data_IF_979084737282
#
_entry.id   IF_979084737282
#
_cell.length_a   1.000
_cell.length_b   1.000
_cell.length_c   1.000
_cell.angle_alpha   90.00
_cell.angle_beta   90.00
_cell.angle_gamma   90.00
#
_symmetry.space_group_name_H-M   'P 1'
#
loop_
_entity.id
_entity.type
_entity.pdbx_description
1 polymer ?
#
# COMPACT_ATOMS: atom_id res chain seq x y z
N UNK A 1 27.46 -22.08 -19.14
CA UNK A 1 28.54 -20.58 -18.67
C UNK A 1 28.49 -19.50 -19.10
N UNK A 2 28.53 -19.71 -20.82
CA UNK A 2 28.27 -18.28 -21.75
C UNK A 2 26.82 -17.96 -21.29
N UNK A 3 25.66 -18.45 -21.13
CA UNK A 3 24.70 -18.14 -20.90
C UNK A 3 23.95 -17.05 -20.07
N UNK A 4 24.97 -17.92 -18.66
CA UNK A 4 24.62 -17.10 -17.78
C UNK A 4 25.56 -15.45 -17.20
N UNK A 5 26.75 -15.78 -17.71
CA UNK A 5 27.67 -14.70 -17.69
C UNK A 5 26.61 -13.46 -18.90
N UNK A 6 25.89 -13.75 -19.79
CA UNK A 6 25.48 -12.85 -20.91
C UNK A 6 24.15 -12.28 -19.96
N UNK A 7 23.40 -12.87 -18.91
CA UNK A 7 22.63 -12.86 -18.72
C UNK A 7 23.15 -11.74 -17.24
N UNK A 8 23.96 -12.00 -16.66
CA UNK A 8 24.61 -11.18 -15.51
C UNK A 8 25.13 -9.92 -16.10
N UNK A 9 25.39 -9.98 -17.24
CA UNK A 9 26.22 -8.70 -18.09
C UNK A 9 25.18 -7.86 -18.34
N UNK A 10 23.91 -8.47 -18.95
CA UNK A 10 22.52 -7.67 -19.11
C UNK A 10 21.45 -7.04 -18.29
N UNK A 11 21.85 -8.07 -16.65
CA UNK A 11 21.12 -7.60 -15.87
C UNK A 11 21.61 -6.65 -15.04
N UNK A 12 23.04 -6.46 -14.92
CA UNK A 12 23.97 -4.95 -14.35
C UNK A 12 23.74 -4.09 -15.47
N UNK A 13 23.51 -4.29 -16.73
CA UNK A 13 23.54 -2.92 -17.34
C UNK A 13 22.20 -2.36 -17.49
N UNK A 14 21.15 -3.34 -17.31
CA UNK A 14 19.74 -2.64 -16.48
C UNK A 14 19.53 -2.21 -15.76
N UNK A 15 19.98 -2.87 -14.81
CA UNK A 15 20.19 -1.86 -13.10
C UNK A 15 20.96 -0.66 -13.72
N UNK A 16 22.25 -0.56 -14.13
CA UNK A 16 22.53 0.89 -14.29
C UNK A 16 21.83 1.72 -14.99
N UNK A 17 20.88 0.86 -15.95
CA UNK A 17 20.08 2.27 -16.68
C UNK A 17 19.07 2.83 -16.31
N UNK A 18 18.44 1.77 -15.14
CA UNK A 18 17.20 2.29 -14.05
C UNK A 18 17.52 2.98 -13.31
N UNK A 19 18.81 3.00 -12.88
CA UNK A 19 19.33 3.73 -11.45
C UNK A 19 19.84 5.46 -12.32
N UNK A 20 20.60 5.16 -13.83
CA UNK A 20 20.19 6.31 -14.12
C UNK A 20 19.58 7.14 -14.17
N UNK A 21 18.16 6.46 -14.64
CA UNK A 21 17.01 7.35 -15.26
C UNK A 21 15.54 7.63 -13.70
N UNK A 22 16.41 7.33 -12.76
CA UNK A 22 15.23 7.36 -11.48
C UNK A 22 15.81 8.25 -10.73
N UNK A 23 14.88 9.11 -9.94
CA UNK A 23 15.27 10.38 -9.36
C UNK A 23 15.94 9.66 -8.12
N UNK A 24 16.90 10.62 -7.67
CA UNK A 24 17.50 10.43 -6.68
C UNK A 24 16.76 9.69 -5.62
N UNK A 25 15.84 10.26 -4.85
CA UNK A 25 15.02 9.68 -3.73
C UNK A 25 14.41 8.37 -3.73
N UNK A 26 14.51 7.60 -5.05
CA UNK A 26 13.87 6.19 -5.01
C UNK A 26 14.80 5.16 -5.56
N UNK A 27 16.60 5.77 -5.79
CA UNK A 27 17.47 4.86 -5.77
C UNK A 27 17.59 4.10 -4.76
N UNK A 28 17.35 4.12 -3.39
CA UNK A 28 17.33 3.35 -2.33
C UNK A 28 16.04 2.43 -2.67
N UNK A 29 14.98 2.94 -2.68
CA UNK A 29 13.83 1.81 -2.82
C UNK A 29 14.18 0.86 -4.10
N UNK A 30 15.09 0.77 -5.14
CA UNK A 30 15.15 -0.14 -5.95
C UNK A 30 16.11 -0.81 -5.50
N UNK A 31 17.75 -0.48 -5.02
CA UNK A 31 18.48 -1.00 -4.27
C UNK A 31 18.43 -1.92 -3.47
N UNK A 32 17.35 -1.47 -2.49
CA UNK A 32 16.81 -3.00 -1.62
C UNK A 32 15.74 -3.88 -2.31
N UNK A 33 14.90 -3.40 -3.42
CA UNK A 33 14.09 -4.27 -4.18
C UNK A 33 15.28 -5.45 -5.08
N UNK A 34 16.51 -5.03 -5.66
CA UNK A 34 17.39 -4.99 -5.92
C UNK A 34 18.11 -6.65 -4.94
N UNK A 35 18.51 -6.14 -3.67
CA UNK A 35 19.09 -6.58 -2.98
C UNK A 35 17.90 -7.98 -2.16
N UNK A 36 16.85 -7.98 -2.25
CA UNK A 36 15.63 -8.65 -1.56
C UNK A 36 15.52 -9.77 -3.00
N UNK A 37 15.21 -9.77 -4.14
CA UNK A 37 15.60 -10.51 -4.80
C UNK A 37 16.57 -11.34 -5.18
N UNK A 38 17.60 -11.00 -4.70
CA UNK A 38 18.95 -11.25 -4.78
C UNK A 38 19.26 -12.64 -3.97
N UNK A 39 18.60 -11.88 -2.53
CA UNK A 39 18.85 -12.76 -1.43
C UNK A 39 17.92 -14.22 -1.56
N UNK A 40 16.30 -13.64 -2.11
CA UNK A 40 15.42 -15.04 -2.54
C UNK A 40 15.95 -15.58 -3.18
N UNK A 41 16.47 -15.36 -4.64
CA UNK A 41 17.35 -16.36 -5.28
C UNK A 41 18.66 -17.27 -4.78
N UNK A 42 19.15 -16.42 -3.79
CA UNK A 42 20.25 -16.95 -2.94
C UNK A 42 19.75 -18.43 -2.10
N UNK A 43 19.13 -18.31 -1.40
CA UNK A 43 18.19 -19.18 -0.42
C UNK A 43 17.62 -20.21 -1.61
N UNK A 44 17.35 -19.92 -2.67
CA UNK A 44 17.00 -21.21 -3.49
C UNK A 44 17.93 -21.85 -4.11
N UNK A 45 19.12 -21.01 -4.48
CA UNK A 45 20.12 -22.01 -4.95
C UNK A 45 20.94 -23.05 -3.69
N UNK A 46 20.89 -22.39 -2.65
CA UNK A 46 21.06 -22.69 -1.27
C UNK A 46 20.55 -23.99 -0.87
N UNK A 47 18.83 -23.83 -1.23
CA UNK A 47 18.32 -25.24 -0.72
C UNK A 47 18.56 -26.24 -1.86
N UNK A 48 18.45 -25.62 -2.93
CA UNK A 48 19.12 -26.53 -4.39
C UNK A 48 20.22 -27.58 -4.22
N UNK A 49 21.31 -26.68 -3.79
CA UNK A 49 22.72 -27.25 -4.04
C UNK A 49 22.65 -27.79 -2.23
N UNK A 50 22.61 -27.20 -1.11
CA UNK A 50 22.88 -27.76 0.07
C UNK A 50 21.73 -28.69 0.63
N UNK A 51 20.66 -28.69 0.59
CA UNK A 51 19.48 -29.21 0.76
C UNK A 51 18.75 -30.27 0.23
N UNK A 52 18.89 -30.00 -1.13
CA UNK A 52 18.62 -31.09 -1.61
C UNK A 52 19.61 -32.11 -2.62
N UNK A 53 20.72 -31.58 -2.50
CA UNK A 53 22.26 -32.16 -3.22
C UNK A 53 23.15 -32.53 -2.74
N UNK A 54 23.21 -32.01 -1.32
CA UNK A 54 23.87 -31.99 -0.30
C UNK A 54 23.92 -33.36 0.78
N UNK A 55 24.87 -32.42 2.35
CA UNK A 55 24.80 -33.68 3.04
C UNK A 55 23.64 -33.43 3.83
N UNK A 56 23.28 -32.17 4.33
CA UNK A 56 22.04 -31.43 4.70
C UNK A 56 20.70 -32.32 4.30
N UNK A 57 20.90 -33.05 2.72
CA UNK A 57 19.58 -33.56 2.43
C UNK A 57 19.17 -34.73 3.18
N UNK A 58 20.52 -36.06 3.75
CA UNK A 58 20.12 -36.78 4.70
C UNK A 58 19.72 -36.35 5.73
N UNK A 59 19.60 -35.58 6.54
CA UNK A 59 19.71 -35.19 7.86
C UNK A 59 18.19 -34.81 7.59
N UNK A 60 17.96 -34.20 6.84
CA UNK A 60 16.73 -33.34 6.49
C UNK A 60 15.36 -34.63 6.12
N UNK A 61 15.90 -35.41 5.38
CA UNK A 61 14.99 -37.04 4.95
C UNK A 61 14.88 -37.77 6.13
N UNK A 62 16.25 -37.87 6.92
CA UNK A 62 15.96 -39.05 8.02
C UNK A 62 15.05 -38.44 9.03
N UNK A 63 15.27 -36.55 9.39
CA UNK A 63 13.67 -35.82 10.01
C UNK A 63 12.63 -36.13 9.24
N UNK A 64 12.18 -36.63 8.14
CA UNK A 64 10.90 -36.29 7.65
C UNK A 64 10.42 -37.47 7.32
N UNK A 65 11.34 -38.65 7.81
CA UNK A 65 11.36 -40.07 7.63
C UNK A 65 10.59 -40.16 8.89
N UNK A 66 11.11 -39.76 10.26
CA UNK A 66 11.20 -40.38 11.72
C UNK A 66 9.97 -39.35 12.08
N UNK A 67 9.39 -38.26 11.69
CA UNK A 67 8.06 -36.99 11.77
C UNK A 67 6.87 -37.40 11.02
N UNK A 68 7.27 -37.54 9.73
CA UNK A 68 6.38 -37.34 8.89
C UNK A 68 6.06 -39.03 7.54
N UNK A 69 6.75 -40.10 8.28
CA UNK A 69 7.14 -41.20 8.35
C UNK A 69 7.30 -41.52 6.22
N UNK A 70 7.94 -40.37 5.28
CA UNK A 70 8.07 -40.41 4.25
C UNK A 70 9.55 -39.59 4.29
N UNK A 71 10.84 -40.03 3.83
CA UNK A 71 11.69 -39.20 3.23
C UNK A 71 11.52 -37.80 2.76
N UNK A 72 10.89 -38.36 1.29
CA UNK A 72 11.10 -37.07 0.67
C UNK A 72 10.09 -36.14 1.04
N UNK A 73 9.18 -35.86 1.58
CA UNK A 73 7.84 -34.88 1.64
C UNK A 73 8.61 -33.56 2.61
N UNK A 74 9.39 -34.00 3.52
CA UNK A 74 10.35 -32.18 4.31
C UNK A 74 10.47 -31.62 3.17
N UNK A 75 11.62 -32.58 2.29
CA UNK A 75 12.33 -31.78 0.85
C UNK A 75 11.74 -30.92 -0.12
N UNK A 76 10.23 -31.55 -0.54
CA UNK A 76 9.42 -31.56 -1.39
C UNK A 76 8.42 -29.83 -0.84
N UNK A 77 8.01 -30.13 0.36
CA UNK A 77 7.56 -29.13 0.81
C UNK A 77 8.44 -27.76 1.00
N UNK A 78 9.70 -27.75 1.50
CA UNK A 78 10.56 -26.87 1.68
C UNK A 78 10.57 -26.24 -0.07
N UNK A 79 11.10 -27.30 -0.88
CA UNK A 79 11.05 -26.88 -2.37
C UNK A 79 10.02 -26.14 -2.87
N UNK A 80 8.52 -26.44 -2.71
CA UNK A 80 7.26 -25.55 -2.81
C UNK A 80 7.44 -24.44 -2.09
N UNK A 81 7.45 -24.40 -0.95
CA UNK A 81 7.79 -23.54 -0.18
C UNK A 81 8.68 -21.99 -0.75
N UNK A 82 9.68 -22.60 -1.03
CA UNK A 82 10.45 -21.87 -1.23
C UNK A 82 10.01 -21.01 -3.07
N UNK A 83 9.73 -21.69 -4.10
CA UNK A 83 9.77 -21.72 -5.03
C UNK A 83 8.23 -20.60 -4.98
N UNK A 84 7.22 -21.06 -4.33
CA UNK A 84 6.45 -20.25 -4.00
C UNK A 84 6.50 -18.57 -3.42
N UNK A 85 7.33 -18.71 -2.45
CA UNK A 85 8.10 -17.08 -1.69
C UNK A 85 8.54 -16.39 -2.75
N UNK A 86 9.47 -17.47 -3.78
CA UNK A 86 9.81 -16.73 -5.04
C UNK A 86 9.12 -16.39 -6.10
N UNK A 87 7.90 -17.18 -6.26
CA UNK A 87 6.98 -15.99 -6.79
C UNK A 87 6.46 -14.92 -6.61
N UNK A 88 5.81 -14.85 -5.13
CA UNK A 88 4.68 -14.11 -4.48
C UNK A 88 6.43 -13.01 -4.41
N UNK A 89 7.43 -13.52 -4.52
CA UNK A 89 8.47 -11.93 -3.57
C UNK A 89 8.82 -11.25 -5.73
N UNK A 90 8.63 -12.09 -6.54
CA UNK A 90 9.24 -11.77 -7.78
C UNK A 90 8.08 -10.54 -8.05
N UNK A 91 6.30 -11.45 -8.27
CA UNK A 91 5.16 -10.60 -8.70
C UNK A 91 5.23 -9.45 -7.74
N UNK A 92 5.55 -9.38 -6.53
CA UNK A 92 5.22 -8.36 -4.92
C UNK A 92 6.43 -6.81 -5.80
N UNK A 93 7.34 -7.71 -6.05
CA UNK A 93 8.58 -6.20 -6.64
C UNK A 93 8.34 -6.19 -8.45
N UNK A 94 7.37 -6.98 -9.20
CA UNK A 94 7.00 -6.05 -10.23
C UNK A 94 5.60 -5.27 -9.70
N UNK A 95 4.93 -5.57 -8.79
CA UNK A 95 3.74 -4.53 -8.33
C UNK A 95 4.29 -3.40 -7.66
N UNK A 96 5.45 -3.67 -6.89
CA UNK A 96 6.34 -2.15 -6.21
C UNK A 96 6.82 -1.13 -7.52
N UNK A 97 7.38 -2.13 -8.52
CA UNK A 97 8.05 -1.55 -9.37
C UNK A 97 6.63 -0.66 -10.22
N UNK A 98 5.36 -1.17 -10.85
CA UNK A 98 4.30 -0.44 -11.26
C UNK A 98 3.69 0.65 -9.90
N UNK A 99 3.91 0.29 -8.74
CA UNK A 99 3.40 1.68 -7.63
C UNK A 99 4.73 2.44 -8.43
N UNK A 100 5.79 2.34 -7.56
CA UNK A 100 7.08 3.21 -8.07
C UNK A 100 6.79 3.72 -9.41
N UNK A 101 6.69 3.27 -10.43
CA UNK A 101 6.36 4.46 -11.91
C UNK A 101 4.93 4.78 -11.90
N UNK A 102 4.13 4.59 -11.06
CA UNK A 102 2.71 5.21 -11.20
C UNK A 102 2.98 6.79 -9.90
N UNK A 103 3.67 6.28 -9.14
CA UNK A 103 3.67 7.65 -8.49
C UNK A 103 5.02 8.65 -9.18
N UNK A 104 6.21 7.87 -9.98
CA UNK A 104 6.76 8.98 -10.36
C UNK A 104 6.45 9.98 -11.55
N UNK A 105 5.43 8.88 -12.29
CA UNK A 105 4.44 9.75 -13.53
C UNK A 105 3.54 10.93 -12.89
N UNK A 106 2.80 10.57 -11.27
CA UNK A 106 2.47 11.81 -10.42
C UNK A 106 2.89 12.99 -10.56
N UNK A 107 4.45 12.42 -9.74
CA UNK A 107 5.41 13.61 -9.05
C UNK A 107 5.62 14.21 -10.46
N UNK A 108 5.73 13.56 -11.77
CA UNK A 108 6.60 14.39 -12.81
C UNK A 108 4.86 15.16 -13.48
N UNK A 109 3.97 14.75 -13.21
CA UNK A 109 2.79 15.39 -13.53
C UNK A 109 2.63 16.65 -12.81
N UNK A 110 2.84 16.33 -11.39
CA UNK A 110 2.76 17.60 -10.31
C UNK A 110 3.58 18.62 -10.94
N UNK A 111 5.20 18.70 -11.40
CA UNK A 111 6.18 19.48 -11.48
C UNK A 111 5.74 20.57 -12.75
N UNK A 112 5.09 19.49 -13.74
CA UNK A 112 4.71 20.04 -15.24
C UNK A 112 2.80 21.00 -14.77
N UNK A 113 2.18 20.37 -14.15
CA UNK A 113 1.08 21.38 -13.60
C UNK A 113 1.32 22.82 -12.40
N UNK A 114 2.65 22.26 -11.59
CA UNK A 114 2.75 23.34 -11.06
C UNK A 114 3.92 24.22 -11.91
N UNK A 115 4.18 24.25 -13.22
CA UNK A 115 5.13 24.92 -14.02
C UNK A 115 3.86 25.41 -15.26
N UNK A 116 2.61 25.17 -15.82
CA UNK A 116 2.48 25.22 -16.48
C UNK A 116 0.86 26.12 -15.87
N UNK A 117 0.11 25.96 -14.98
CA UNK A 117 -0.96 25.83 -14.58
C UNK A 117 -0.85 27.40 -13.17
N UNK A 118 0.26 27.37 -12.81
CA UNK A 118 0.64 28.28 -11.67
C UNK A 118 1.12 29.59 -11.90
N UNK A 119 1.84 29.33 -13.03
CA UNK A 119 2.86 30.83 -12.82
C UNK A 119 2.33 31.04 -14.74
N UNK A 120 0.84 31.67 -14.77
CA UNK A 120 -0.26 32.06 -15.18
C UNK A 120 0.36 33.78 -16.00
N UNK A 121 0.94 33.80 -15.34
CA UNK A 121 1.79 35.36 -16.07
C UNK A 121 3.77 35.25 -16.10
N UNK A 122 3.93 34.31 -16.33
CA UNK A 122 5.32 33.81 -16.43
C UNK A 122 6.08 34.51 -15.41
N UNK A 123 6.03 35.24 -14.44
CA UNK A 123 6.96 35.95 -13.32
C UNK A 123 8.16 34.73 -12.30
N UNK A 124 7.17 33.74 -13.30
CA UNK A 124 7.95 32.57 -11.86
C UNK A 124 8.17 32.15 -10.45
N UNK A 125 6.91 33.51 -10.16
CA UNK A 125 6.04 33.07 -8.72
C UNK A 125 4.84 31.92 -8.95
N UNK A 126 3.79 31.50 -8.02
CA UNK A 126 2.86 31.07 -7.71
C UNK A 126 2.15 31.67 -7.14
N UNK A 127 0.83 32.46 -7.24
CA UNK A 127 0.36 33.24 -6.34
C UNK A 127 -1.10 32.27 -5.86
N UNK A 128 -1.95 32.47 -4.72
CA UNK A 128 -2.53 31.68 -4.54
C UNK A 128 -4.18 32.30 -5.51
N UNK A 129 -4.01 33.14 -6.18
CA UNK A 129 -4.66 33.58 -6.82
C UNK A 129 -5.03 32.57 -8.26
N UNK A 130 -3.81 32.49 -8.97
CA UNK A 130 -3.57 31.72 -9.76
C UNK A 130 -3.76 30.25 -9.37
N UNK A 131 -3.33 29.87 -8.14
CA UNK A 131 -3.76 28.36 -7.76
C UNK A 131 -5.32 28.18 -7.60
N UNK A 132 -5.60 29.14 -7.12
CA UNK A 132 -7.35 29.35 -6.64
C UNK A 132 -7.80 29.60 -8.51
N UNK A 133 -7.61 30.09 -9.60
CA UNK A 133 -8.45 30.01 -10.82
C UNK A 133 -8.11 28.72 -11.46
N UNK A 134 -6.75 28.31 -11.47
CA UNK A 134 -6.16 26.66 -11.99
C UNK A 134 -7.44 25.87 -10.96
N UNK A 135 -7.79 25.74 -10.01
CA UNK A 135 -8.15 24.58 -9.08
C UNK A 135 -9.91 25.14 -9.33
N UNK A 136 -10.47 25.79 -10.55
CA UNK A 136 -11.87 26.23 -10.14
C UNK A 136 -12.37 26.45 -9.46
N UNK A 137 -11.69 27.11 -8.13
CA UNK A 137 -12.42 26.89 -6.88
C UNK A 137 -13.93 27.66 -6.52
N UNK A 138 -14.51 26.81 -6.28
CA UNK A 138 -16.25 27.88 -5.98
C UNK A 138 -16.02 28.45 -4.99
N UNK A 139 -16.25 29.94 -5.34
CA UNK A 139 -16.24 30.88 -4.31
C UNK A 139 -17.34 30.92 -3.59
N UNK A 140 -16.68 30.49 -2.27
CA UNK A 140 -17.52 29.87 -0.72
C UNK A 140 -17.77 31.58 -0.41
N UNK A 141 -18.55 32.28 -0.33
CA UNK A 141 -19.27 33.22 0.81
C UNK A 141 -18.51 32.98 2.08
N UNK A 142 -17.28 33.48 2.64
CA UNK A 142 -17.09 33.14 3.61
C UNK A 142 -17.64 34.52 4.28
N UNK A 143 -17.32 35.56 3.95
CA UNK A 143 -17.95 36.96 4.58
C UNK A 143 -19.53 36.93 4.58
N UNK A 144 -19.83 36.37 5.63
CA UNK A 144 -21.00 35.93 5.94
C UNK A 144 -22.56 37.19 6.26
N UNK A 145 -22.01 38.25 7.08
CA UNK A 145 -22.50 39.94 7.21
C UNK A 145 -21.99 40.66 6.00
N UNK A 146 -21.15 40.29 5.26
CA UNK A 146 -20.86 41.56 3.98
C UNK A 146 -20.01 42.68 4.43
N UNK A 147 -19.14 42.77 5.50
CA UNK A 147 -19.02 43.72 5.79
C UNK A 147 -17.37 43.97 5.13
N UNK A 148 -16.51 42.68 4.73
CA UNK A 148 -15.13 42.36 3.33
C UNK A 148 -14.37 42.29 4.29
N UNK A 149 -14.69 41.97 5.95
CA UNK A 149 -13.76 41.54 6.69
C UNK A 149 -13.70 40.25 7.21
N UNK A 150 -13.05 39.10 6.54
CA UNK A 150 -13.52 37.21 7.25
C UNK A 150 -13.17 37.83 8.77
N UNK A 151 -14.04 37.50 9.45
CA UNK A 151 -13.71 36.82 10.72
C UNK A 151 -13.39 35.88 11.15
N UNK A 152 -12.80 35.04 12.54
CA UNK A 152 -11.89 33.81 12.94
C UNK A 152 -13.77 33.21 12.79
N UNK A 153 -14.41 33.64 13.36
CA UNK A 153 -15.53 32.95 13.31
C UNK A 153 -16.44 32.76 12.00
N UNK A 154 -16.43 33.61 11.16
CA UNK A 154 -16.67 33.37 9.81
C UNK A 154 -16.00 32.29 9.27
N UNK A 155 -14.62 32.36 9.47
CA UNK A 155 -13.63 30.87 8.61
C UNK A 155 -13.88 29.76 9.31
N UNK A 156 -14.43 29.41 10.91
CA UNK A 156 -14.87 28.67 11.54
C UNK A 156 -16.09 28.23 11.15
N UNK A 157 -16.88 28.78 10.88
CA UNK A 157 -18.25 28.61 10.44
C UNK A 157 -18.28 27.98 8.49
N UNK A 158 -17.25 28.51 8.18
CA UNK A 158 -17.18 28.07 6.51
C UNK A 158 -16.51 26.51 6.85
N UNK A 159 -15.89 26.28 7.81
CA UNK A 159 -15.38 25.14 7.45
C UNK A 159 -16.07 24.07 8.03
N UNK A 160 -16.71 24.11 8.96
CA UNK A 160 -18.13 23.55 9.41
C UNK A 160 -19.18 23.25 8.60
N UNK A 161 -19.46 24.45 7.90
CA UNK A 161 -20.62 24.01 6.61
C UNK A 161 -19.83 23.17 5.84
N UNK A 162 -18.51 22.73 5.29
CA UNK A 162 -18.11 22.40 4.35
C UNK A 162 -18.24 20.53 5.21
N UNK A 163 -17.89 20.54 6.08
CA UNK A 163 -18.02 19.25 6.82
C UNK A 163 -18.78 18.31 6.91
N UNK A 164 -20.44 19.15 6.32
CA UNK A 164 -21.67 18.00 6.48
C UNK A 164 -21.64 16.60 5.91
N UNK A 165 -21.30 16.79 4.87
CA UNK A 165 -21.44 16.05 3.65
C UNK A 165 -20.01 14.44 3.66
N UNK A 166 -19.26 14.66 5.19
CA UNK A 166 -18.11 13.78 4.82
C UNK A 166 -18.33 12.39 5.22
N UNK A 167 -19.43 11.84 6.34
CA UNK A 167 -19.48 10.54 6.99
C UNK A 167 -19.53 9.55 6.21
N UNK A 168 -19.60 9.97 4.77
CA UNK A 168 -19.83 8.52 3.39
C UNK A 168 -18.75 8.18 3.14
N UNK A 169 -18.63 6.61 2.56
CA UNK A 169 -18.21 6.15 2.17
C UNK A 169 -17.61 6.21 1.02
N UNK A 170 -18.66 7.57 0.35
CA UNK A 170 -17.99 7.80 -0.72
C UNK A 170 -17.09 8.84 -1.24
N UNK A 171 -16.33 8.89 -0.11
CA UNK A 171 -14.62 9.70 0.16
C UNK A 171 -13.84 9.07 -0.65
N UNK A 172 -13.97 7.56 -0.13
CA UNK A 172 -12.51 6.53 -1.01
C UNK A 172 -12.80 6.66 -2.71
N UNK A 173 -13.87 6.28 -3.24
CA UNK A 173 -14.17 6.75 -4.15
C UNK A 173 -14.24 8.02 -5.12
N UNK A 174 -14.47 8.93 -4.51
CA UNK A 174 -13.85 10.43 -4.91
C UNK A 174 -12.89 10.97 -4.72
N UNK A 175 -11.87 10.29 -4.06
CA UNK A 175 -10.64 10.54 -3.86
C UNK A 175 -9.62 9.47 -5.16
N UNK A 176 -10.03 8.16 -5.11
CA UNK A 176 -9.47 7.22 -6.27
C UNK A 176 -9.96 7.98 -7.69
N UNK A 177 -11.01 8.92 -8.01
CA UNK A 177 -11.31 9.43 -9.03
C UNK A 177 -10.95 11.16 -9.24
N UNK A 178 -10.14 11.10 -8.16
CA UNK A 178 -9.66 12.43 -8.14
C UNK A 178 -8.52 12.58 -9.36
N UNK A 179 -8.79 13.76 -9.99
CA UNK A 179 -7.82 14.01 -11.53
C UNK A 179 -6.19 14.30 -10.82
N UNK A 180 -5.56 14.10 -11.78
CA UNK A 180 -3.98 14.65 -11.54
C UNK A 180 -3.95 15.73 -11.34
N UNK A 181 -4.97 17.34 -11.63
CA UNK A 181 -5.12 18.36 -11.81
C UNK A 181 -5.54 18.95 -10.15
N UNK A 182 -6.59 18.17 -9.45
CA UNK A 182 -7.32 18.64 -8.28
C UNK A 182 -5.89 18.27 -6.89
N UNK A 183 -5.26 16.68 -7.71
CA UNK A 183 -4.31 16.36 -6.38
C UNK A 183 -2.98 17.22 -6.45
N UNK A 184 -2.50 17.79 -8.36
CA UNK A 184 -1.22 18.76 -7.80
C UNK A 184 -2.13 20.49 -6.92
N UNK A 185 -3.33 20.56 -7.40
CA UNK A 185 -3.63 21.10 -6.13
C UNK A 185 -3.83 21.09 -4.94
N UNK A 186 -4.29 20.46 -4.49
CA UNK A 186 -3.93 19.50 -2.95
C UNK A 186 -2.33 19.99 -2.56
N UNK A 187 -2.01 19.62 -3.03
CA UNK A 187 0.00 19.49 -3.22
C UNK A 187 0.40 21.43 -3.06
N UNK A 188 -0.14 22.06 -3.62
CA UNK A 188 0.38 22.74 -3.63
C UNK A 188 -0.59 23.88 -2.25
N UNK A 189 -1.60 23.74 -2.51
CA UNK A 189 -2.35 24.23 -1.20
C UNK A 189 -1.71 24.00 -0.03
N UNK A 190 -0.76 22.72 0.38
CA UNK A 190 0.10 22.19 1.10
C UNK A 190 1.29 23.01 1.17
N UNK A 191 2.47 23.29 0.09
CA UNK A 191 3.26 23.73 -0.18
C UNK A 191 2.93 25.51 0.20
N UNK A 192 2.21 25.96 -0.04
CA UNK A 192 1.73 27.32 0.37
C UNK A 192 1.63 27.36 2.11
N UNK A 193 1.35 26.65 2.79
CA UNK A 193 0.96 26.27 4.29
C UNK A 193 2.68 25.99 5.10
N UNK A 194 3.34 25.59 4.42
CA UNK A 194 4.21 25.21 4.62
C UNK A 194 5.31 26.09 4.37
N UNK A 195 5.14 26.74 3.39
CA UNK A 195 5.82 28.18 3.11
C UNK A 195 5.79 29.65 4.78
N UNK A 196 4.41 29.15 4.95
CA UNK A 196 4.03 30.19 5.72
C UNK A 196 4.47 30.09 7.18
N UNK A 197 4.60 28.45 7.31
CA UNK A 197 4.52 28.27 8.65
C UNK A 197 5.86 28.03 9.05
N UNK A 198 6.29 27.75 7.95
CA UNK A 198 8.45 27.28 8.24
C UNK A 198 9.50 28.20 7.72
N UNK A 199 8.61 29.51 7.08
CA UNK A 199 9.33 30.44 7.21
C UNK A 199 10.12 30.05 5.47
N UNK A 200 9.92 29.25 4.61
CA UNK A 200 10.81 28.66 3.65
C UNK A 200 10.80 29.56 2.76
N UNK A 201 11.56 29.69 1.57
CA UNK A 201 11.69 30.57 0.31
C UNK A 201 10.46 30.38 -0.98
N UNK A 202 10.56 30.74 -1.64
CA UNK A 202 9.32 30.72 -2.89
C UNK A 202 9.92 30.02 -3.74
N UNK A 203 11.15 29.79 -3.89
CA UNK A 203 11.94 28.33 -4.39
C UNK A 203 11.62 26.94 -3.99
N UNK A 204 10.73 27.25 -2.79
CA UNK A 204 10.71 25.54 -1.85
C UNK A 204 9.84 24.83 -3.03
N UNK A 205 10.55 23.64 -3.63
CA UNK A 205 9.82 22.74 -4.55
C UNK A 205 9.08 21.50 -4.01
N UNK A 206 7.86 21.46 -3.85
CA UNK A 206 7.11 20.54 -2.87
C UNK A 206 7.53 18.79 -3.36
N UNK A 207 7.33 19.04 -4.91
CA UNK A 207 7.85 18.13 -5.46
C UNK A 207 8.96 16.73 -5.22
N UNK A 208 9.91 17.87 -4.95
CA UNK A 208 11.40 16.81 -4.48
C UNK A 208 10.99 16.88 -2.77
N UNK A 209 10.66 17.41 -1.93
CA UNK A 209 10.02 16.91 -0.45
C UNK A 209 9.29 15.63 -0.73
N UNK A 210 8.30 15.78 -1.10
CA UNK A 210 7.34 14.43 -1.36
C UNK A 210 8.12 13.43 -2.27
N UNK A 211 8.68 13.19 -2.86
CA UNK A 211 9.68 12.58 -3.49
C UNK A 211 10.71 11.99 -2.52
N UNK A 212 11.31 12.92 -1.57
CA UNK A 212 12.15 11.99 -0.72
C UNK A 212 11.43 11.22 0.38
N UNK A 213 10.05 11.96 1.23
CA UNK A 213 9.86 11.25 2.16
C UNK A 213 8.86 10.21 1.29
N UNK A 214 8.17 9.95 0.31
CA UNK A 214 7.87 9.19 -0.38
C UNK A 214 9.25 7.78 -0.80
N UNK A 215 10.31 8.34 -1.40
CA UNK A 215 11.58 7.59 -1.30
C UNK A 215 11.67 6.73 0.39
N UNK A 216 12.02 7.05 1.30
CA UNK A 216 12.00 6.84 2.28
C UNK A 216 10.88 6.24 2.72
N UNK A 217 9.44 6.01 2.64
CA UNK A 217 8.35 5.22 3.23
C UNK A 217 8.19 4.23 1.91
N UNK A 218 8.65 4.66 0.71
CA UNK A 218 8.21 3.43 -0.40
C UNK A 218 9.57 2.47 0.48
N UNK A 219 11.15 2.50 0.47
CA UNK A 219 11.96 1.88 0.91
C UNK A 219 12.12 0.84 1.75
N UNK A 220 11.27 1.01 3.06
CA UNK A 220 10.57 0.68 4.21
C UNK A 220 9.55 -0.24 3.54
N UNK A 221 9.09 0.19 2.91
CA UNK A 221 7.68 -0.81 2.96
C UNK A 221 8.24 -1.88 1.28
N UNK A 222 9.03 -1.55 0.88
CA UNK A 222 9.56 -2.74 -0.14
C UNK A 222 10.44 -3.23 0.73
N UNK A 223 11.34 -3.70 1.88
CA UNK A 223 11.99 -4.47 2.76
C UNK A 223 10.56 -5.68 3.63
N UNK A 224 11.22 -6.72 2.84
CA UNK A 224 11.10 -7.66 3.24
C UNK A 224 11.37 -8.90 4.75
N UNK A 225 10.55 -7.70 5.74
CA UNK A 225 10.51 -8.53 7.36
C UNK A 225 10.28 -10.19 7.20
N UNK A 226 11.17 -10.92 7.99
CA UNK A 226 10.70 -12.41 8.39
C UNK A 226 9.15 -12.52 9.06
N UNK A 227 9.13 -11.63 9.45
CA UNK A 227 7.65 -11.48 10.57
C UNK A 227 6.42 -11.53 9.66
N UNK A 228 6.64 -10.83 8.31
CA UNK A 228 5.36 -10.43 7.56
C UNK A 228 4.74 -12.14 6.79
N UNK A 229 6.16 -13.02 6.63
CA UNK A 229 5.80 -13.88 6.75
C UNK A 229 4.68 -14.91 7.47
N UNK A 230 4.82 -14.64 8.65
CA UNK A 230 4.24 -15.79 9.55
C UNK A 230 2.47 -15.91 9.32
N UNK A 231 1.72 -15.09 9.39
CA UNK A 231 0.23 -14.82 9.15
C UNK A 231 0.11 -16.20 7.84
N UNK A 232 1.01 -16.12 6.81
CA UNK A 232 0.55 -16.80 5.73
C UNK A 232 1.02 -18.15 6.22
N UNK A 233 2.16 -18.64 6.98
CA UNK A 233 2.49 -19.79 7.01
C UNK A 233 1.24 -21.10 7.72
N UNK A 234 0.33 -20.63 8.52
CA UNK A 234 -0.80 -21.55 8.63
C UNK A 234 -1.81 -21.57 7.50
N UNK A 235 -2.20 -20.68 7.03
CA UNK A 235 -2.73 -20.63 5.63
C UNK A 235 -2.72 -21.58 4.59
N UNK A 236 -0.85 -21.54 4.48
CA UNK A 236 0.09 -22.08 3.21
C UNK A 236 -0.47 -23.97 3.63
N UNK A 237 -0.16 -24.18 5.26
CA UNK A 237 -0.05 -25.16 6.03
C UNK A 237 -1.80 -25.78 5.95
N UNK A 238 -2.77 -25.30 6.02
CA UNK A 238 -4.18 -25.38 5.92
C UNK A 238 -4.53 -26.24 4.65
N UNK A 239 -3.98 -25.53 3.72
CA UNK A 239 -4.20 -24.97 2.40
C UNK A 239 -3.44 -26.74 1.62
N UNK A 240 -2.19 -26.68 1.93
CA UNK A 240 -1.70 -27.73 2.01
C UNK A 240 -1.62 -29.16 2.35
N UNK A 241 -2.90 -28.89 3.58
CA UNK A 241 -3.20 -30.02 4.23
C UNK A 241 -4.25 -30.82 3.35
N UNK A 242 -5.12 -29.75 2.20
CA UNK A 242 -5.71 -30.73 1.54
C UNK A 242 -5.02 -31.44 0.13
N UNK A 243 -4.21 -30.82 0.04
CA UNK A 243 -3.08 -31.89 -1.37
C UNK A 243 -2.53 -33.30 -0.42
N UNK A 244 -1.88 -32.86 0.60
CA UNK A 244 -1.22 -33.92 0.97
C UNK A 244 -2.39 -35.39 1.59
N UNK A 245 -3.75 -34.67 1.91
CA UNK A 245 -4.40 -35.88 2.43
C UNK A 245 -5.45 -36.34 1.25
N UNK A 246 -4.16 -36.35 -0.29
CA UNK A 246 -4.54 -36.93 -1.31
C UNK A 246 -3.54 -37.15 -2.18
N UNK A 247 -2.11 -37.60 -1.03
CA UNK A 247 -1.14 -37.95 -2.16
C UNK A 247 -0.35 -36.90 -2.77
N UNK A 248 -1.27 -35.54 -3.14
CA UNK A 248 -0.39 -34.35 -3.98
C UNK A 248 0.29 -33.48 -2.91
N UNK A 249 1.60 -33.62 -3.70
CA UNK A 249 2.71 -33.44 -3.14
C UNK A 249 3.29 -32.16 -3.75
N UNK A 250 2.80 -31.59 -4.96
CA UNK A 250 2.69 -30.31 -5.93
C UNK A 250 1.77 -29.96 -6.78
N UNK A 251 1.52 -28.85 -7.12
CA UNK A 251 0.99 -28.31 -8.23
C UNK A 251 1.43 -28.87 -9.66
N UNK A 252 2.44 -29.34 -9.13
CA UNK A 252 3.27 -29.14 -10.62
C UNK A 252 3.87 -31.34 -11.21
N UNK A 253 2.84 -31.78 -9.80
CA UNK A 253 2.85 -33.22 -9.74
C UNK A 253 2.09 -33.78 -10.62
N UNK A 254 2.61 -35.00 -11.25
CA UNK A 254 1.74 -35.67 -12.23
C UNK A 254 0.42 -35.74 -11.47
N UNK A 255 -0.07 -36.11 -10.14
CA UNK A 255 -1.09 -36.49 -9.62
C UNK A 255 -2.00 -35.32 -9.50
N UNK A 256 -1.59 -34.10 -9.62
CA UNK A 256 -1.94 -32.64 -9.25
C UNK A 256 -3.59 -32.40 -9.05
N UNK A 257 -4.34 -33.10 -10.59
CA UNK A 257 -5.27 -32.45 -10.05
C UNK A 257 -6.31 -33.44 -9.47
N UNK A 258 -5.97 -34.52 -8.85
CA UNK A 258 -6.41 -35.55 -7.73
C UNK A 258 -7.04 -34.52 -6.51
N UNK A 259 -6.62 -33.46 -5.96
CA UNK A 259 -6.89 -32.38 -5.18
C UNK A 259 -8.27 -31.81 -5.95
N UNK A 260 -8.04 -31.42 -7.32
CA UNK A 260 -8.83 -30.64 -7.65
C UNK A 260 -10.83 -30.54 -7.04
N UNK A 261 -11.57 -29.70 -6.64
CA UNK A 261 -12.62 -29.39 -6.32
C UNK A 261 -12.53 -30.20 -4.48
N UNK A 262 -11.73 -30.47 -3.91
CA UNK A 262 -11.51 -30.56 -2.57
C UNK A 262 -11.07 -29.20 -1.65
N UNK A 263 -10.90 -27.98 -1.99
CA UNK A 263 -10.17 -26.86 -1.58
C UNK A 263 -11.73 -26.47 -1.02
N UNK A 264 -12.84 -26.42 -2.06
CA UNK A 264 -14.16 -26.16 -1.86
C UNK A 264 -14.97 -26.90 -1.15
N UNK A 265 -14.75 -28.42 -1.17
CA UNK A 265 -15.18 -29.32 -0.21
C UNK A 265 -14.76 -29.57 1.34
N UNK A 266 -13.68 -29.14 1.43
CA UNK A 266 -12.91 -28.65 2.47
C UNK A 266 -13.39 -27.80 3.64
N UNK A 267 -14.41 -28.09 4.96
CA UNK A 267 -14.93 -27.30 5.11
C UNK A 267 -14.04 -26.43 5.86
N UNK A 268 -13.08 -26.60 6.58
CA UNK A 268 -11.59 -25.72 7.30
C UNK A 268 -11.48 -25.02 6.38
N UNK A 269 -10.95 -25.55 5.25
CA UNK A 269 -10.42 -24.55 4.20
C UNK A 269 -10.94 -23.54 3.81
N UNK A 270 -12.05 -24.15 3.06
CA UNK A 270 -13.32 -23.19 2.80
C UNK A 270 -13.23 -21.66 3.63
N UNK A 271 -13.65 -22.23 4.79
CA UNK A 271 -14.03 -21.41 5.60
C UNK A 271 -13.18 -20.43 6.25
N UNK A 272 -11.87 -21.03 6.45
CA UNK A 272 -10.48 -20.24 6.76
C UNK A 272 -10.51 -19.06 5.79
N UNK A 273 -10.44 -19.79 4.22
CA UNK A 273 -9.78 -18.58 3.03
C UNK A 273 -11.11 -17.83 2.74
N UNK A 274 -12.25 -17.85 3.15
CA UNK A 274 -13.30 -16.85 3.01
C UNK A 274 -13.03 -15.29 3.84
N UNK A 275 -12.75 -16.42 5.61
CA UNK A 275 -12.62 -15.43 6.47
C UNK A 275 -11.56 -14.27 6.43
N UNK A 276 -10.18 -15.03 6.12
CA UNK A 276 -8.97 -14.19 5.74
C UNK A 276 -9.84 -13.19 4.12
N UNK A 277 -10.08 -13.68 3.39
CA UNK A 277 -10.37 -12.58 2.06
C UNK A 277 -11.72 -11.62 2.83
N UNK A 278 -12.32 -11.86 3.65
CA UNK A 278 -13.32 -10.66 4.33
C UNK A 278 -12.63 -10.12 5.00
N UNK A 279 -11.64 -10.37 5.86
CA UNK A 279 -10.91 -9.86 6.80
C UNK A 279 -9.28 -8.85 6.07
N UNK A 280 -9.25 -9.62 4.86
CA UNK A 280 -8.12 -8.76 4.11
C UNK A 280 -8.65 -7.48 3.19
N UNK A 281 -10.21 -7.46 2.63
CA UNK A 281 -10.97 -6.56 1.97
C UNK A 281 -11.56 -5.60 3.46
N UNK A 282 -11.96 -5.70 4.41
CA UNK A 282 -11.86 -5.03 5.46
C UNK A 282 -11.38 -4.14 5.60
N UNK A 283 -9.56 -4.95 5.64
CA UNK A 283 -8.36 -3.72 5.88
C UNK A 283 -8.21 -3.20 5.00
N UNK A 284 -8.22 -3.53 3.48
CA UNK A 284 -7.81 -2.54 2.85
C UNK A 284 -8.58 -1.54 2.76
N UNK A 285 -9.70 -1.56 2.96
CA UNK A 285 -11.18 -0.53 2.29
C UNK A 285 -10.69 0.56 3.66
N UNK A 286 -10.47 -0.33 4.88
CA UNK A 286 -10.11 0.59 6.36
C UNK A 286 -8.87 1.27 6.22
N UNK A 287 -7.97 0.96 5.48
CA UNK A 287 -6.32 2.02 5.79
C UNK A 287 -6.64 2.62 4.22
N UNK A 288 -7.49 2.78 3.57
CA UNK A 288 -7.94 3.72 2.61
C UNK A 288 -9.00 4.50 2.69
N UNK A 289 -9.52 4.42 3.52
CA UNK A 289 -10.30 5.19 4.27
C UNK A 289 -10.14 6.14 5.45
N UNK A 290 -9.32 5.71 6.35
CA UNK A 290 -8.63 6.05 7.40
C UNK A 290 -7.84 7.24 6.89
N UNK A 291 -6.56 6.87 5.60
CA UNK A 291 -5.96 7.41 5.53
C UNK A 291 -6.31 9.11 4.55
N UNK A 292 -7.20 8.78 3.84
CA UNK A 292 -8.25 9.73 3.18
C UNK A 292 -9.03 10.45 4.03
N UNK A 293 -9.59 9.79 4.88
CA UNK A 293 -10.50 10.92 6.41
C UNK A 293 -9.54 11.72 6.73
N UNK A 294 -7.83 11.19 7.01
CA UNK A 294 -7.08 12.30 8.21
C UNK A 294 -6.23 13.16 7.03
N UNK A 295 -6.01 13.12 5.89
CA UNK A 295 -5.52 14.15 4.52
C UNK A 295 -6.61 14.74 4.57
N UNK A 296 -7.90 14.31 4.30
CA UNK A 296 -9.17 15.86 4.60
C UNK A 296 -9.14 15.88 5.66
N UNK A 297 -8.53 16.03 6.92
CA UNK A 297 -8.74 16.74 7.74
C UNK A 297 -7.19 17.73 7.74
N UNK A 298 -6.27 17.67 7.26
CA UNK A 298 -4.95 17.91 7.05
C UNK A 298 -4.67 18.97 6.12
N UNK A 299 -5.78 18.89 4.88
CA UNK A 299 -5.48 19.37 3.97
C UNK A 299 -6.48 21.12 4.08
N UNK A 300 -5.31 22.44 4.34
CA UNK A 300 -6.47 23.72 4.25
C UNK A 300 -7.24 23.53 3.13
N UNK A 301 -8.28 24.47 3.34
CA UNK A 301 -8.88 25.18 2.52
C UNK A 301 -8.91 26.45 1.67
N UNK A 302 -8.65 26.50 0.49
CA UNK A 302 -8.88 26.90 -0.37
C UNK A 302 -10.01 27.73 -0.80
N UNK A 303 -10.39 28.93 0.00
CA UNK A 303 -11.50 30.02 -0.84
C UNK A 303 -11.65 31.09 -1.32
N UNK A 304 -11.79 31.96 -1.72
CA UNK A 304 -12.60 32.83 -2.33
C UNK A 304 -13.74 33.77 -1.76
N UNK A 305 -12.97 34.85 -1.33
CA UNK A 305 -14.41 35.67 -0.23
C UNK A 305 -15.27 36.37 -1.23
N UNK A 306 -15.13 36.67 -2.77
CA UNK A 306 -16.15 36.68 -3.46
C UNK A 306 -16.06 36.60 -4.86
N UNK A 307 -16.81 36.79 -6.03
CA UNK A 307 -16.01 36.55 -7.70
C UNK A 307 -15.13 37.03 -8.03
N UNK A 308 -14.35 38.10 -6.79
CA UNK A 308 -13.53 38.92 -7.29
C UNK A 308 -12.77 39.51 -5.99
N UNK A 309 -12.43 38.39 -5.26
CA UNK A 309 -12.42 38.08 -3.77
C UNK A 309 -10.77 37.68 -3.91
N UNK A 310 -9.68 38.62 -2.79
CA UNK A 310 -8.55 37.36 -3.21
C UNK A 310 -9.02 35.83 -2.27
N UNK A 311 -8.16 35.24 -3.33
CA UNK A 311 -7.97 33.60 -2.80
C UNK A 311 -7.18 33.59 -1.24
N UNK A 312 -7.27 33.17 -0.46
CA UNK A 312 -7.11 32.44 1.00
C UNK A 312 -6.90 31.29 1.37
N UNK A 313 -6.03 30.75 1.92
CA UNK A 313 -5.99 29.44 2.42
C UNK A 313 -6.75 29.46 4.20
N UNK A 314 -7.71 29.00 4.21
CA UNK A 314 -8.03 28.61 5.68
C UNK A 314 -7.73 27.36 6.12
N UNK A 315 -7.25 28.03 7.66
CA UNK A 315 -6.29 26.64 8.09
C UNK A 315 -7.06 25.52 7.95
N UNK A 316 -6.24 23.83 8.51
CA UNK A 316 -6.75 22.83 8.09
C UNK A 316 -7.55 22.56 9.39
N UNK A 317 -8.47 21.70 9.19
CA UNK A 317 -10.01 21.37 9.69
C UNK A 317 -9.64 20.86 11.30
N UNK A 318 -8.15 20.10 11.48
CA UNK A 318 -8.35 19.71 12.73
C UNK A 318 -7.64 20.60 13.63
N UNK A 319 -7.80 22.05 13.56
CA UNK A 319 -7.14 23.02 14.05
C UNK A 319 -8.76 23.92 14.98
N UNK A 320 -9.72 23.05 13.80
CA UNK A 320 -11.24 23.58 14.75
C UNK A 320 -11.28 22.92 16.07
N UNK A 321 -11.35 23.03 17.43
CA UNK A 321 -11.58 21.95 18.54
C UNK A 321 -12.93 21.48 18.40
N UNK A 322 -13.71 22.15 17.91
CA UNK A 322 -15.19 21.24 17.55
C UNK A 322 -15.18 19.93 16.63
N UNK A 323 -14.50 20.41 14.79
CA UNK A 323 -14.17 19.54 14.47
C UNK A 323 -13.74 18.41 14.43
N UNK A 324 -11.97 18.56 15.26
CA UNK A 324 -11.40 17.51 15.97
C UNK A 324 -11.99 16.80 16.88
N UNK A 325 -13.00 17.28 17.93
CA UNK A 325 -13.69 16.63 18.82
C UNK A 325 -14.65 15.45 18.11
N UNK A 326 -15.37 16.06 17.02
CA UNK A 326 -16.28 15.58 16.02
C UNK A 326 -15.65 14.82 15.03
N UNK A 327 -14.17 14.80 14.88
CA UNK A 327 -13.52 13.78 14.14
C UNK A 327 -13.55 12.46 15.06
N UNK A 328 -13.90 11.33 14.40
CA UNK A 328 -13.46 9.59 14.68
C UNK A 328 -13.01 9.37 13.56
N UNK A 329 -11.35 8.87 13.37
CA UNK A 329 -11.06 8.28 12.68
C UNK A 329 -10.86 7.35 13.06
N UNK A 330 -11.08 6.15 14.21
CA UNK A 330 -11.51 4.68 14.64
C UNK A 330 -12.81 4.53 14.56
N UNK A 331 -13.44 4.13 13.91
CA UNK A 331 -14.49 3.20 13.65
C UNK A 331 -14.68 2.18 14.97
N UNK A 332 -15.70 2.13 15.73
CA UNK A 332 -15.53 1.08 17.41
C UNK A 332 -15.00 -0.44 17.34
N UNK A 333 -15.09 -0.96 16.02
CA UNK A 333 -14.48 -2.60 15.17
C UNK A 333 -13.60 -2.37 14.85
N UNK A 334 -12.52 -1.36 14.82
CA UNK A 334 -11.69 -1.30 14.25
C UNK A 334 -10.29 -1.16 15.56
N UNK A 335 -11.22 -0.39 16.63
CA UNK A 335 -9.81 0.14 17.77
C UNK A 335 -9.56 -0.77 18.66
N UNK A 336 -10.05 -2.12 18.28
CA UNK A 336 -9.39 -3.18 18.94
C UNK A 336 -8.41 -3.80 17.96
N UNK A 337 -8.12 -3.31 17.21
CA UNK A 337 -7.26 -3.86 15.97
C UNK A 337 -5.57 -3.05 15.92
N UNK A 338 -6.32 -1.47 15.76
CA UNK A 338 -5.40 -0.45 16.37
C UNK A 338 -4.61 -0.45 17.50
N UNK A 339 -5.09 -0.84 18.94
CA UNK A 339 -5.07 -1.15 20.01
C UNK A 339 -3.77 -2.13 20.38
N UNK A 340 -4.02 -3.52 19.32
CA UNK A 340 -3.30 -4.35 19.17
C UNK A 340 -1.83 -4.21 18.79
N UNK A 341 -1.87 -3.71 17.51
CA UNK A 341 -0.61 -3.11 17.08
C UNK A 341 0.25 -2.19 17.79
N UNK A 342 -0.44 -1.21 18.20
CA UNK A 342 -0.05 -0.08 18.92
C UNK A 342 0.84 -1.19 20.58
N UNK A 343 0.13 -2.01 21.12
CA UNK A 343 0.44 -2.96 22.15
C UNK A 343 0.02 -2.50 23.48
N UNK A 344 -1.19 -1.30 23.30
CA UNK A 344 -2.32 -0.62 24.33
C UNK A 344 -2.75 0.04 23.24
N UNK A 345 -2.47 0.86 22.61
CA UNK A 345 -2.94 2.03 22.16
C UNK A 345 -2.63 3.51 22.61
N UNK A 346 -3.41 4.29 22.38
CA UNK A 346 -2.69 5.81 23.18
C UNK A 346 -2.36 5.68 24.82
N UNK A 347 -2.82 5.01 25.36
CA UNK A 347 -2.54 4.60 26.43
C UNK A 347 -0.52 4.01 26.30
N UNK A 348 -0.16 3.89 25.58
CA UNK A 348 1.10 3.34 26.02
C UNK A 348 1.80 4.42 24.95
N UNK A 349 0.92 5.05 24.10
CA UNK A 349 2.07 5.57 22.63
C UNK A 349 0.66 7.06 22.51
N UNK A 350 0.79 7.70 23.49
CA UNK A 350 -0.06 9.08 23.55
C UNK A 350 0.03 9.94 22.46
N UNK A 351 -0.65 10.22 21.61
CA UNK A 351 -0.56 11.53 20.73
C UNK A 351 0.34 13.02 21.72
N UNK A 352 1.15 13.31 20.91
CA UNK A 352 2.59 14.51 20.84
C UNK A 352 1.50 15.71 20.78
N UNK A 353 1.12 15.80 19.93
CA UNK A 353 0.12 16.83 18.86
C UNK A 353 -0.92 16.75 18.32
N UNK A 354 -1.62 17.95 18.76
CA UNK A 354 -2.97 17.80 17.43
C UNK A 354 -3.48 17.01 16.02
N UNK A 355 -1.84 16.93 15.45
CA UNK A 355 -2.30 15.65 14.31
C UNK A 355 -2.00 14.56 14.85
N UNK A 356 -1.02 14.07 15.36
CA UNK A 356 -1.36 12.61 16.19
C UNK A 356 -2.52 12.22 16.76
N UNK A 357 -3.66 13.57 17.72
CA UNK A 357 -4.76 12.93 17.69
C UNK A 357 -5.78 12.68 16.86
N UNK A 358 -5.23 12.81 15.23
CA UNK A 358 -6.12 12.20 14.42
C UNK A 358 -5.94 10.75 13.78
N UNK A 359 -4.91 10.48 14.71
CA UNK A 359 -4.92 8.54 14.65
C UNK A 359 -5.27 8.13 15.30
N UNK A 360 -6.02 8.23 16.47
CA UNK A 360 -6.83 7.38 17.62
C UNK A 360 -6.38 7.01 18.47
N UNK A 361 -6.41 5.49 18.33
CA UNK A 361 -5.67 4.66 19.37
C UNK A 361 -4.14 4.22 18.95
N UNK A 362 -3.64 4.47 17.52
CA UNK A 362 -2.23 4.83 17.69
C UNK A 362 -1.54 5.67 17.37
N UNK A 363 -1.93 6.81 18.10
CA UNK A 363 -1.40 8.11 18.78
C UNK A 363 -0.19 8.40 17.98
N UNK A 364 1.47 8.24 18.88
CA UNK A 364 2.25 8.75 18.13
C UNK A 364 3.31 7.63 17.68
N UNK A 365 2.72 6.81 17.31
CA UNK A 365 3.00 5.48 17.03
C UNK A 365 2.60 5.00 15.48
N UNK A 366 1.76 6.82 14.49
CA UNK A 366 0.83 6.05 13.50
C UNK A 366 1.73 6.01 12.62
N UNK A 367 2.87 6.23 12.24
CA UNK A 367 3.22 6.13 11.22
C UNK A 367 4.26 4.56 11.29
N UNK A 368 4.78 4.30 11.93
CA UNK A 368 5.02 2.53 12.08
C UNK A 368 3.64 1.42 11.85
N UNK A 369 2.96 1.96 12.54
CA UNK A 369 1.27 1.15 12.63
C UNK A 369 1.01 1.12 11.31
N UNK A 370 0.76 2.64 10.52
CA UNK A 370 -0.06 2.10 9.45
C UNK A 370 1.08 1.55 7.84
N UNK A 371 1.88 1.82 8.16
CA UNK A 371 3.04 1.47 7.10
C UNK A 371 3.37 0.26 7.23
N UNK A 372 3.46 -0.48 8.32
CA UNK A 372 3.22 -2.28 8.60
C UNK A 372 2.26 -2.86 8.26
N UNK A 373 1.23 -2.08 8.20
CA UNK A 373 -0.48 -1.75 8.01
C UNK A 373 -0.16 -2.36 6.25
N UNK A 374 0.21 -1.00 5.69
CA UNK A 374 0.02 -0.72 4.30
C UNK A 374 0.33 -2.01 4.02
N UNK A 375 2.22 -2.36 4.18
CA UNK A 375 3.02 -3.28 4.03
C UNK A 375 2.53 -4.56 4.30
N UNK A 376 2.02 -5.15 5.50
CA UNK A 376 1.49 -6.73 5.24
C UNK A 376 0.47 -6.67 4.47
N UNK A 377 -0.85 -5.79 4.45
CA UNK A 377 -1.91 -5.57 3.72
C UNK A 377 -1.43 -6.18 2.12
N UNK A 378 -0.55 -5.33 1.41
CA UNK A 378 0.23 -5.12 -0.01
C UNK A 378 0.79 -7.16 -0.33
N UNK A 379 1.35 -6.97 0.35
CA UNK A 379 1.92 -8.58 0.56
C UNK A 379 1.42 -9.71 0.75
N UNK A 380 -0.28 -9.52 1.25
CA UNK A 380 -0.91 -10.21 1.52
C UNK A 380 -2.16 -10.45 0.40
N UNK A 381 -2.29 -9.21 -0.06
CA UNK A 381 -2.78 -9.69 -1.42
C UNK A 381 -2.07 -10.34 -2.89
N UNK A 382 -1.03 -9.61 -2.72
CA UNK A 382 0.59 -10.49 -3.73
C UNK A 382 -0.06 -12.29 -3.48
N UNK A 383 0.58 -12.50 -2.14
CA UNK A 383 0.72 -13.85 -1.65
C UNK A 383 -1.17 -14.40 -2.25
N UNK A 384 -1.90 -14.06 -1.91
CA UNK A 384 -3.48 -14.27 -2.11
C UNK A 384 -3.32 -14.73 -3.82
N UNK A 385 -3.09 -13.59 -4.51
CA UNK A 385 -2.89 -13.98 -5.97
C UNK A 385 -1.86 -15.18 -6.83
N UNK A 386 -0.67 -14.77 -6.09
CA UNK A 386 -0.16 -16.24 -6.12
C UNK A 386 -0.77 -17.29 -6.18
N UNK A 387 -1.17 -17.48 -4.81
CA UNK A 387 -1.53 -18.64 -4.19
C UNK A 387 -2.54 -19.51 -4.90
N UNK A 388 -3.90 -18.20 -5.03
CA UNK A 388 -5.32 -18.92 -5.59
C UNK A 388 -4.99 -19.11 -7.29
N UNK A 389 -3.84 -18.54 -8.07
CA UNK A 389 -3.82 -18.33 -9.14
C UNK A 389 -3.05 -19.78 -9.84
N UNK A 390 -1.90 -19.93 -9.09
CA UNK A 390 -1.31 -21.01 -9.57
C UNK A 390 -1.16 -22.50 -9.03
N UNK A 391 -1.67 -22.51 -7.61
CA UNK A 391 -2.23 -23.58 -6.56
C UNK A 391 -3.62 -24.16 -7.49
N UNK A 392 -4.89 -23.24 -7.65
CA UNK A 392 -6.12 -23.56 -7.60
C UNK A 392 -6.60 -22.98 -9.22
N UNK A 393 -6.63 -22.12 -9.65
CA UNK A 393 -7.57 -21.40 -10.59
C UNK A 393 -6.66 -22.18 -11.80
N UNK A 394 -5.29 -21.90 -12.25
CA UNK A 394 -4.86 -22.72 -13.35
C UNK A 394 -4.86 -24.36 -13.05
N UNK A 395 -4.98 -25.20 -12.48
CA UNK A 395 -4.84 -26.46 -12.21
C UNK A 395 -6.44 -26.39 -12.40
N UNK A 396 -7.60 -26.63 -11.88
CA UNK A 396 -8.37 -26.39 -11.99
C UNK A 396 -9.29 -26.12 -13.48
N UNK A 397 -8.74 -25.57 -13.42
CA UNK A 397 -8.67 -24.82 -15.04
C UNK A 397 -8.68 -26.12 -16.31
N UNK A 398 -6.79 -26.07 -15.75
CA UNK A 398 -6.16 -27.21 -16.89
C UNK A 398 -6.91 -28.53 -16.81
N UNK A 399 -7.82 -28.82 -15.79
CA UNK A 399 -7.91 -30.18 -15.25
C UNK A 399 -9.26 -30.38 -16.32
N UNK A 400 -10.02 -29.14 -15.95
CA UNK A 400 -11.68 -29.40 -17.00
C UNK A 400 -11.29 -29.05 -18.65
N UNK A 401 -10.36 -28.33 -19.39
CA UNK A 401 -9.88 -28.06 -20.38
C UNK A 401 -9.26 -29.09 -21.00
N UNK A 402 -8.36 -29.74 -20.06
CA UNK A 402 -8.02 -31.16 -20.82
C UNK A 402 -8.93 -32.22 -20.31
N UNK A 403 -10.21 -32.39 -19.67
CA UNK A 403 -11.26 -33.22 -19.07
C UNK A 403 -10.75 -34.36 -18.62
N UNK A 404 -9.23 -34.21 -17.51
CA UNK A 404 -8.80 -35.22 -16.51
C UNK A 404 -9.70 -35.94 -16.01
N UNK A 405 -9.13 -36.85 -15.44
CA UNK A 405 -9.98 -37.11 -13.77
C UNK A 405 -9.93 -36.85 -12.86
N UNK A 406 -10.44 -35.72 -11.94
CA UNK A 406 -10.16 -34.58 -11.21
C UNK A 406 -10.69 -35.83 -9.79
N UNK A 407 -9.98 -35.44 -8.38
CA UNK A 407 -10.28 -35.65 -7.61
C UNK A 407 -11.90 -35.56 -6.96
N UNK A 408 -12.28 -34.46 -7.15
CA UNK A 408 -13.76 -34.44 -7.05
C UNK A 408 -14.94 -34.02 -7.77
N UNK A 409 -14.92 -34.42 -9.02
CA UNK A 409 -15.61 -33.88 -9.85
C UNK A 409 -17.10 -32.63 -10.13
N UNK A 410 -17.09 -32.73 -9.10
CA UNK A 410 -18.64 -31.96 -8.45
C UNK A 410 -18.26 -30.35 -7.78
N UNK A 411 -17.06 -30.56 -7.10
CA UNK A 411 -16.22 -29.52 -6.52
C UNK A 411 -15.56 -28.70 -7.42
N UNK A 412 -15.08 -29.48 -8.47
CA UNK A 412 -13.60 -28.73 -9.02
C UNK A 412 -14.30 -27.15 -10.39
N UNK A 413 -15.74 -26.93 -10.50
CA UNK A 413 -16.25 -26.03 -11.39
C UNK A 413 -16.49 -24.59 -9.58
N UNK A 414 -17.07 -25.02 -8.48
CA UNK A 414 -17.36 -24.28 -7.68
C UNK A 414 -15.94 -23.82 -7.08
N UNK A 415 -14.65 -24.89 -6.92
CA UNK A 415 -13.47 -24.07 -6.79
C UNK A 415 -13.18 -23.17 -7.43
N UNK A 416 -12.67 -23.56 -8.76
CA UNK A 416 -12.84 -22.37 -9.72
C UNK A 416 -13.29 -21.07 -9.72
N UNK A 417 -14.33 -21.08 -9.58
CA UNK A 417 -15.10 -19.76 -10.05
C UNK A 417 -14.86 -18.92 -8.58
N UNK A 418 -15.20 -19.67 -7.33
CA UNK A 418 -14.98 -19.14 -6.02
C UNK A 418 -13.63 -18.61 -5.65
N UNK A 419 -12.71 -18.81 -6.26
CA UNK A 419 -11.18 -18.92 -6.23
C UNK A 419 -10.29 -17.54 -7.25
N UNK A 420 -11.39 -17.87 -8.23
CA UNK A 420 -11.00 -17.05 -9.40
C UNK A 420 -11.94 -15.47 -8.91
N UNK A 421 -12.80 -15.40 -8.00
CA UNK A 421 -13.26 -14.24 -7.31
C UNK A 421 -12.67 -13.73 -6.51
N UNK A 422 -11.74 -14.69 -5.46
CA UNK A 422 -10.69 -14.27 -4.80
C UNK A 422 -9.60 -13.41 -4.77
N UNK A 423 -9.17 -14.10 -6.29
CA UNK A 423 -8.08 -13.31 -6.88
C UNK A 423 -8.49 -12.11 -7.77
N UNK A 424 -9.60 -12.04 -8.11
CA UNK A 424 -10.11 -10.73 -8.88
C UNK A 424 -9.96 -9.35 -7.60
N UNK A 425 -10.87 -10.23 -6.49
CA UNK A 425 -10.88 -9.26 -4.97
C UNK A 425 -9.66 -8.75 -4.31
N UNK A 426 -8.71 -9.60 -5.40
CA UNK A 426 -7.28 -9.28 -4.18
C UNK A 426 -6.38 -8.52 -5.36
N UNK A 427 -6.34 -8.53 -6.24
CA UNK A 427 -6.09 -7.55 -7.52
C UNK A 427 -6.90 -6.49 -7.37
N UNK A 428 -8.48 -6.36 -6.83
CA UNK A 428 -9.15 -4.93 -6.41
C UNK A 428 -8.57 -4.17 -5.11
N UNK A 429 -8.26 -5.09 -4.19
CA UNK A 429 -7.17 -4.60 -2.57
C UNK A 429 -6.21 -4.05 -3.18
N UNK A 430 -5.62 -4.50 -4.18
CA UNK A 430 -4.28 -3.88 -4.42
C UNK A 430 -4.41 -2.77 -5.00
N UNK A 431 -5.21 -2.37 -6.45
CA UNK A 431 -5.13 -1.19 -6.94
C UNK A 431 -5.94 -0.22 -6.12
N UNK A 432 -5.95 -0.39 -4.53
CA UNK A 432 -6.36 0.65 -3.53
C UNK A 432 -4.65 0.69 -2.56
N UNK A 433 -3.60 -0.07 -3.01
CA UNK A 433 -2.56 0.55 -2.22
C UNK A 433 -1.88 1.49 -2.75
N UNK A 434 -2.16 1.90 -3.73
CA UNK A 434 -1.10 3.17 -4.61
C UNK A 434 -1.47 4.82 -4.05
N UNK A 435 -3.21 4.73 -4.12
CA UNK A 435 -3.73 5.54 -3.73
C UNK A 435 -3.49 6.01 -1.83
N UNK A 436 -3.49 4.91 -1.28
CA UNK A 436 -3.56 4.55 0.45
C UNK A 436 -2.29 4.85 0.37
N UNK A 437 -1.28 4.32 0.04
CA UNK A 437 0.18 4.54 0.14
C UNK A 437 0.68 6.13 0.06
N UNK A 438 0.16 6.66 -1.41
CA UNK A 438 -0.03 8.05 -1.51
C UNK A 438 -0.24 9.09 -0.23
N UNK A 439 -1.33 9.01 -0.06
CA UNK A 439 -2.55 9.26 1.39
C UNK A 439 -1.88 9.05 2.71
N UNK A 440 -1.01 8.02 2.91
CA UNK A 440 -0.05 8.35 4.11
C UNK A 440 1.15 8.68 3.97
N UNK A 441 2.20 8.95 2.95
CA UNK A 441 3.13 9.67 2.28
C UNK A 441 2.60 11.47 2.86
N UNK A 442 1.19 11.58 2.10
CA UNK A 442 0.88 12.54 2.83
C UNK A 442 0.48 13.22 4.16
N UNK A 443 -0.02 12.68 4.68
CA UNK A 443 -0.84 12.80 6.01
C UNK A 443 0.68 12.76 6.81
N UNK A 444 1.74 11.67 6.67
CA UNK A 444 2.77 11.83 6.89
C UNK A 444 3.75 12.81 6.93
N UNK A 445 3.77 13.96 6.18
CA UNK A 445 4.43 14.92 5.45
C UNK A 445 3.88 16.43 6.23
N UNK A 446 2.81 16.35 6.50
CA UNK A 446 2.49 18.21 6.55
C UNK A 446 2.76 18.18 7.84
N UNK A 447 3.00 17.52 9.17
CA UNK A 447 3.10 17.88 10.39
C UNK A 447 4.37 17.29 11.11
N UNK A 448 5.00 16.46 10.23
CA UNK A 448 6.63 15.63 11.23
C UNK A 448 7.66 15.66 10.18
N UNK A 449 8.53 16.43 11.25
CA UNK A 449 9.69 16.24 11.08
C UNK A 449 10.54 17.30 10.07
N UNK A 450 10.05 18.58 10.70
CA UNK A 450 10.78 20.06 10.36
C UNK A 450 12.27 19.93 11.37
N UNK A 451 12.65 19.28 12.23
CA UNK A 451 13.73 19.46 13.01
C UNK A 451 15.32 18.98 12.31
N UNK A 452 15.08 18.10 11.79
CA UNK A 452 15.95 17.10 11.11
C UNK A 452 15.88 17.13 9.52
N UNK A 453 15.12 17.28 8.74
CA UNK A 453 14.90 17.29 7.34
C UNK A 453 14.75 18.61 6.69
N UNK A 454 14.35 19.00 6.95
CA UNK A 454 14.34 20.86 6.59
C UNK A 454 15.57 21.53 6.48
N UNK A 455 16.33 21.04 7.34
CA UNK A 455 17.46 21.99 7.39
C UNK A 455 18.41 21.32 6.15
N UNK A 456 18.05 20.57 5.45
CA UNK A 456 18.03 20.38 4.14
C UNK A 456 18.19 21.44 3.10
N UNK A 457 16.88 22.09 2.69
CA UNK A 457 16.10 22.68 1.98
C UNK A 457 16.35 24.25 2.14
N UNK A 458 17.06 24.50 3.24
CA UNK A 458 17.29 26.14 3.76
C UNK A 458 18.46 26.16 3.32
#
# INVERSE_FOLDING_TARGET
MTSIVSLLVAWEEAIEKLRHNTPKPIVPVIDSMLAEVGGLGFIGLFLSTVVTGGPLGQVVGALSEEFLGAEDLLLETFEFLHTFFFEVGILFFAIAGVVVGAVLQRVNKLQEISQLALDSDGDGEVTLEELAEALEVESMVVDLDGDGLITEEETIEALRARSGDEKDWSGILTEYMLGDTERAGECLVIRERMMEKLDLPQSFAIEYYFAEIFGENLEEIVELSPVTWLPLIPLIALDNSVDLSRDVVSAASSNAFESCGYFYDNPVVLYSSIALQVVSITWALFNSWKMTSIKKMLLPTLVKDSQNGVARLLPPRYQDPVLRKQFTSTSSIFDWGEKFFTGGGSKTSPPRNEHEELFGASGAKFQSVYRDSIRFHTWLCVAQIVYSTTQIVFRDATALYLSETVGNPSGTLPELILWSIFVISAVFQLSLAPTTFLNYCFVTSVEGETDATVHCFT
#
